data_IF_050733641162
#
_entry.id   IF_050733641162
#
_cell.length_a   1.000
_cell.length_b   1.000
_cell.length_c   1.000
_cell.angle_alpha   90.00
_cell.angle_beta   90.00
_cell.angle_gamma   90.00
#
_symmetry.space_group_name_H-M   'P 1'
#
loop_
_entity.id
_entity.type
_entity.pdbx_description
1 polymer ?
#
# COMPACT_ATOMS: atom_id res chain seq x y z
N UNK A 1 15.71 -3.67 -6.31
CA UNK A 1 14.22 -2.77 -5.52
C UNK A 1 14.52 -1.86 -5.33
N UNK A 2 15.38 -1.25 -4.50
CA UNK A 2 15.72 -0.01 -3.70
C UNK A 2 16.55 1.18 -4.58
N UNK A 3 17.12 0.50 -5.75
CA UNK A 3 17.67 1.58 -6.97
C UNK A 3 16.39 1.73 -8.14
N UNK A 4 15.04 1.11 -8.08
CA UNK A 4 14.01 1.56 -8.48
C UNK A 4 12.92 2.31 -7.95
N UNK A 5 12.76 2.12 -6.38
CA UNK A 5 12.71 3.09 -5.93
C UNK A 5 12.95 4.21 -5.85
N UNK A 6 14.57 5.04 -5.87
CA UNK A 6 15.33 5.85 -5.99
C UNK A 6 14.98 6.51 -7.66
N UNK A 7 15.01 5.69 -8.26
CA UNK A 7 14.80 6.27 -9.77
C UNK A 7 13.21 6.62 -9.93
N UNK A 8 12.13 6.17 -9.32
CA UNK A 8 10.84 6.67 -9.42
C UNK A 8 10.93 7.73 -8.78
N UNK A 9 11.50 8.23 -7.40
CA UNK A 9 11.71 9.33 -6.34
C UNK A 9 12.15 10.61 -7.54
N UNK A 10 13.24 10.10 -8.01
CA UNK A 10 13.88 11.44 -8.85
C UNK A 10 12.79 11.55 -9.99
N UNK A 11 12.05 10.74 -11.14
CA UNK A 11 11.11 11.00 -11.70
C UNK A 11 10.08 11.75 -11.14
N UNK A 12 9.17 11.95 -10.11
CA UNK A 12 8.50 12.75 -9.28
C UNK A 12 8.97 13.95 -9.14
N UNK A 13 10.32 13.73 -8.31
CA UNK A 13 11.10 15.01 -8.12
C UNK A 13 11.04 16.52 -9.20
N UNK A 14 11.57 15.76 -10.22
CA UNK A 14 11.74 16.33 -11.56
C UNK A 14 10.28 17.21 -11.86
N UNK A 15 8.73 16.05 -11.67
CA UNK A 15 7.64 17.10 -11.59
C UNK A 15 7.46 17.88 -11.30
N UNK A 16 7.99 17.86 -10.01
CA UNK A 16 7.67 19.14 -9.05
C UNK A 16 6.56 18.79 -7.91
N UNK A 17 6.23 17.25 -7.84
CA UNK A 17 4.89 16.76 -6.93
C UNK A 17 5.56 17.39 -5.59
N UNK A 18 4.34 18.17 -4.44
CA UNK A 18 4.15 17.86 -3.08
C UNK A 18 4.78 17.38 -2.49
N UNK A 19 3.96 15.94 -2.52
CA UNK A 19 4.29 14.95 -1.75
C UNK A 19 4.91 13.68 -2.16
N UNK A 20 5.24 12.73 -2.37
CA UNK A 20 5.48 11.14 -2.88
C UNK A 20 5.18 9.80 -1.71
N UNK A 21 4.26 9.10 -2.38
CA UNK A 21 3.84 8.17 -1.52
C UNK A 21 4.68 6.62 -2.32
N UNK A 22 5.16 5.71 -1.51
CA UNK A 22 5.57 4.61 -1.67
C UNK A 22 4.92 3.74 -1.42
N UNK A 23 3.50 3.60 -2.36
CA UNK A 23 2.46 2.53 -2.12
C UNK A 23 2.67 1.57 -1.93
N UNK A 24 3.75 0.94 -2.56
CA UNK A 24 3.85 -0.83 -2.12
C UNK A 24 4.39 -1.08 -0.96
N UNK A 25 4.21 -1.72 -0.49
CA UNK A 25 4.95 -2.17 1.15
C UNK A 25 6.17 -3.00 1.32
N UNK A 26 6.05 -3.33 0.10
CA UNK A 26 7.54 -4.55 0.04
C UNK A 26 8.42 -3.34 -0.42
N UNK A 27 8.44 -2.27 -1.39
CA UNK A 27 9.63 -1.36 -1.80
C UNK A 27 9.77 -0.42 0.10
N UNK A 28 8.36 -0.31 0.11
CA UNK A 28 8.53 0.59 1.76
C UNK A 28 9.60 -0.32 3.07
N UNK A 29 9.67 -1.32 2.98
CA UNK A 29 10.39 -2.23 4.12
C UNK A 29 12.14 -1.77 3.23
N UNK A 30 11.78 -2.02 1.85
CA UNK A 30 12.94 -2.12 1.19
C UNK A 30 14.05 -0.48 1.05
N UNK A 31 13.38 0.53 0.75
CA UNK A 31 13.81 1.75 0.90
C UNK A 31 12.72 2.51 1.56
N UNK A 32 12.53 2.60 2.84
CA UNK A 32 12.01 3.61 3.46
C UNK A 32 11.68 4.64 3.72
N UNK A 33 11.30 5.39 3.95
CA UNK A 33 11.44 7.14 4.54
C UNK A 33 12.21 7.37 4.61
N UNK A 34 12.80 8.57 4.51
CA UNK A 34 14.35 8.83 5.35
C UNK A 34 14.44 10.09 4.98
N UNK A 35 14.96 10.75 6.33
CA UNK A 35 15.50 12.72 5.72
C UNK A 35 16.14 12.60 4.83
N UNK A 36 16.82 11.95 4.04
CA UNK A 36 17.45 12.50 2.75
C UNK A 36 16.88 12.43 1.82
N UNK A 37 15.64 11.89 1.22
CA UNK A 37 14.92 12.25 0.33
C UNK A 37 13.90 13.63 -0.40
N UNK A 38 14.23 13.40 -1.35
CA UNK A 38 13.85 14.60 -2.57
C UNK A 38 12.57 15.16 -2.37
N UNK A 39 11.99 14.85 -1.93
CA UNK A 39 10.25 15.46 -1.73
C UNK A 39 9.70 14.33 -0.21
N UNK A 40 9.27 15.20 0.36
CA UNK A 40 8.53 14.85 1.51
C UNK A 40 7.48 13.65 1.29
N UNK A 41 7.92 12.55 2.03
CA UNK A 41 7.96 11.19 1.64
C UNK A 41 6.92 10.65 2.48
N UNK A 42 5.73 9.87 2.11
CA UNK A 42 5.21 8.94 2.85
C UNK A 42 5.34 6.98 2.74
N UNK A 43 5.74 6.56 3.35
CA UNK A 43 5.44 5.05 2.86
C UNK A 43 5.18 4.36 4.20
N UNK A 44 4.66 2.90 3.50
CA UNK A 44 3.44 1.93 4.07
C UNK A 44 3.76 1.10 5.35
N UNK A 45 5.25 1.80 6.15
CA UNK A 45 5.60 0.97 7.00
C UNK A 45 5.03 2.31 8.14
N UNK A 46 5.16 3.70 8.04
CA UNK A 46 4.72 4.93 8.74
C UNK A 46 2.77 4.50 8.89
N UNK A 47 2.35 4.54 7.77
CA UNK A 47 0.86 4.42 7.30
C UNK A 47 0.15 2.79 8.28
N UNK A 48 1.29 1.87 8.01
CA UNK A 48 0.72 0.76 9.08
C UNK A 48 0.48 1.33 10.78
N UNK A 49 1.34 2.35 11.08
CA UNK A 49 1.62 2.92 12.58
C UNK A 49 0.38 3.95 12.88
N UNK A 50 -0.44 4.48 11.79
CA UNK A 50 -1.39 5.13 11.85
C UNK A 50 -2.55 3.87 12.16
N UNK A 51 -2.80 3.40 11.26
CA UNK A 51 -3.95 2.10 11.30
C UNK A 51 -4.20 1.26 12.72
N UNK A 52 -2.80 0.99 13.25
CA UNK A 52 -3.01 0.38 14.35
C UNK A 52 -3.20 0.58 15.70
N UNK A 53 -4.15 -0.77 15.70
CA UNK A 53 -4.84 -0.65 17.46
C UNK A 53 -4.00 -0.73 18.70
N UNK A 54 -4.15 0.10 19.70
CA UNK A 54 -3.27 -0.09 20.72
C UNK A 54 -2.65 -1.11 20.63
N UNK A 55 -1.47 -1.45 21.67
CA UNK A 55 -0.37 -2.73 21.60
C UNK A 55 -0.85 -3.59 22.81
N UNK A 56 -2.15 -2.83 23.37
CA UNK A 56 -3.09 -3.98 24.33
C UNK A 56 -4.18 -4.69 23.79
N UNK A 57 -4.40 -4.68 22.49
CA UNK A 57 -5.09 -5.01 21.88
C UNK A 57 -5.40 -6.44 21.09
N UNK A 58 -4.17 -7.34 21.92
CA UNK A 58 -3.97 -8.82 21.35
C UNK A 58 -2.60 -8.97 20.48
N UNK A 59 -3.05 -9.52 19.59
CA UNK A 59 -2.33 -10.28 18.54
C UNK A 59 -2.37 -9.78 17.55
N UNK A 60 -1.28 -9.26 16.55
CA UNK A 60 -1.45 -8.58 15.31
C UNK A 60 -0.99 -9.34 14.38
N UNK A 61 -1.84 -10.22 13.09
CA UNK A 61 -1.47 -10.86 11.82
C UNK A 61 -0.76 -9.52 11.52
N UNK A 62 0.58 -10.25 10.46
CA UNK A 62 1.03 -9.13 9.26
C UNK A 62 1.07 -9.88 8.40
N UNK A 63 -0.03 -9.67 7.07
CA UNK A 63 -0.45 -10.57 6.17
C UNK A 63 0.38 -9.49 5.37
N UNK A 64 1.60 -10.48 4.34
CA UNK A 64 2.03 -9.79 2.87
C UNK A 64 2.59 -10.43 2.40
N UNK A 65 3.59 -10.08 1.81
CA UNK A 65 4.86 -10.82 0.87
C UNK A 65 5.88 -11.27 1.49
N UNK A 66 6.49 -12.48 1.26
CA UNK A 66 7.73 -12.95 1.88
C UNK A 66 8.63 -11.67 2.08
N UNK A 67 8.97 -11.38 0.84
CA UNK A 67 9.84 -9.83 1.21
C UNK A 67 9.80 -9.00 2.49
N UNK A 68 8.29 -8.74 2.52
CA UNK A 68 7.75 -7.94 3.53
C UNK A 68 8.02 -8.68 4.91
N UNK A 69 7.45 -9.69 4.77
CA UNK A 69 7.07 -10.49 6.09
C UNK A 69 8.93 -10.47 6.81
N UNK A 70 10.17 -11.17 5.80
CA UNK A 70 11.14 -11.61 6.13
C UNK A 70 12.23 -10.32 7.04
N UNK A 71 11.75 -9.04 5.79
CA UNK A 71 12.34 -7.80 5.86
C UNK A 71 12.51 -7.24 7.61
N UNK A 72 11.21 -7.66 8.61
CA UNK A 72 11.16 -7.53 10.19
C UNK A 72 10.76 -5.87 10.21
N UNK A 73 10.85 -5.03 9.34
CA UNK A 73 10.99 -3.81 9.73
C UNK A 73 9.47 -3.48 9.95
N UNK A 74 8.67 -3.79 9.52
CA UNK A 74 7.25 -3.12 10.29
C UNK A 74 7.04 -3.84 11.91
N UNK A 75 7.27 -5.15 12.38
CA UNK A 75 7.20 -5.25 13.36
C UNK A 75 8.77 -4.40 14.36
N UNK A 76 9.88 -4.19 13.76
CA UNK A 76 10.85 -3.29 14.51
C UNK A 76 10.72 -1.91 14.50
N UNK A 77 9.65 -1.30 13.84
CA UNK A 77 9.04 0.02 13.62
C UNK A 77 8.24 0.09 14.97
N UNK A 78 7.60 -0.99 15.19
CA UNK A 78 6.06 -0.83 16.23
C UNK A 78 6.34 -2.18 17.05
N UNK A 79 7.26 -2.02 17.87
CA UNK A 79 8.04 -3.56 18.82
C UNK A 79 7.28 -3.88 20.06
N UNK A 80 6.18 -2.83 19.99
CA UNK A 80 5.26 -2.88 21.68
C UNK A 80 4.18 -3.89 21.25
N UNK A 81 3.79 -4.28 19.78
CA UNK A 81 2.84 -5.19 19.56
C UNK A 81 3.58 -6.83 18.98
N UNK A 82 2.45 -7.35 19.79
CA UNK A 82 2.87 -8.54 19.66
C UNK A 82 2.45 -9.48 18.15
N UNK A 83 3.14 -9.49 16.71
CA UNK A 83 3.31 -9.81 15.64
C UNK A 83 3.38 -11.00 15.30
N UNK A 84 2.15 -11.47 14.65
CA UNK A 84 2.32 -12.93 13.92
C UNK A 84 2.72 -12.82 12.48
N UNK A 85 3.78 -12.74 11.89
CA UNK A 85 4.24 -12.72 10.59
C UNK A 85 3.23 -13.98 9.27
N UNK A 86 2.72 -13.69 9.00
CA UNK A 86 2.20 -14.81 7.78
C UNK A 86 2.60 -14.17 6.06
N UNK A 87 3.30 -14.74 5.37
CA UNK A 87 3.35 -14.95 4.37
C UNK A 87 2.33 -15.61 3.37
N UNK A 88 1.61 -14.78 2.33
CA UNK A 88 0.97 -15.15 1.96
C UNK A 88 0.76 -15.37 0.32
N UNK A 89 1.81 -15.51 0.05
CA UNK A 89 2.48 -15.66 -1.66
C UNK A 89 1.12 -16.42 -2.73
N UNK A 90 0.60 -17.50 -1.95
CA UNK A 90 -0.37 -18.41 -3.07
C UNK A 90 -1.76 -16.94 -3.66
N UNK A 91 -2.02 -16.36 -2.07
CA UNK A 91 -3.40 -15.65 -2.07
C UNK A 91 -3.01 -14.44 -3.20
N UNK A 92 -2.00 -13.71 -2.61
CA UNK A 92 -1.19 -12.65 -3.32
C UNK A 92 -1.07 -12.75 -4.97
N UNK A 93 -0.74 -13.92 -5.22
CA UNK A 93 -0.90 -14.26 -6.99
C UNK A 93 -2.23 -14.07 -7.82
N UNK A 94 -2.85 -14.54 -6.86
CA UNK A 94 -4.66 -14.89 -7.83
C UNK A 94 -5.06 -13.41 -7.40
N UNK A 95 -4.78 -12.64 -6.23
CA UNK A 95 -5.15 -11.21 -6.39
C UNK A 95 -4.60 -10.11 -7.25
N UNK A 96 -3.47 -10.32 -7.87
CA UNK A 96 -2.46 -9.73 -8.66
C UNK A 96 -3.44 -10.14 -9.98
N UNK A 97 -3.63 -11.64 -10.65
CA UNK A 97 -4.42 -12.18 -11.81
C UNK A 97 -6.17 -10.85 -11.81
N UNK A 98 -6.71 -10.70 -10.43
CA UNK A 98 -7.76 -10.58 -10.09
C UNK A 98 -8.77 -11.47 -10.16
N UNK A 99 -8.04 -12.47 -9.53
CA UNK A 99 -9.26 -13.35 -9.34
C UNK A 99 -9.33 -13.28 -7.89
N UNK A 100 -10.67 -13.39 -7.48
CA UNK A 100 -10.92 -12.83 -6.40
C UNK A 100 -12.03 -13.79 -5.41
N UNK A 101 -12.36 -14.86 -6.60
CA UNK A 101 -13.34 -15.83 -6.57
C UNK A 101 -13.49 -17.27 -6.84
N UNK A 102 -12.26 -17.80 -6.98
CA UNK A 102 -11.85 -18.96 -7.32
C UNK A 102 -11.89 -19.55 -6.29
N UNK A 103 -12.57 -21.23 -6.48
CA UNK A 103 -12.34 -22.36 -5.73
C UNK A 103 -10.86 -22.20 -4.76
N UNK A 104 -9.47 -22.14 -5.77
CA UNK A 104 -8.64 -22.14 -5.83
C UNK A 104 -7.99 -20.82 -3.60
N UNK A 105 -8.78 -19.45 -4.20
CA UNK A 105 -8.82 -18.62 -3.16
C UNK A 105 -9.70 -18.89 -2.27
N UNK A 106 -10.84 -19.46 -2.24
CA UNK A 106 -11.52 -19.88 -0.92
C UNK A 106 -10.88 -21.04 -0.24
N UNK A 107 -9.87 -21.62 -0.82
CA UNK A 107 -9.04 -22.87 -0.26
C UNK A 107 -8.44 -22.37 0.50
N UNK A 108 -7.01 -21.69 0.45
CA UNK A 108 -6.53 -20.20 0.53
C UNK A 108 -6.65 -19.63 1.67
N UNK A 109 -8.32 -18.85 1.83
CA UNK A 109 -8.55 -18.16 2.69
C UNK A 109 -9.07 -19.08 3.98
N UNK A 110 -9.63 -19.84 3.58
CA UNK A 110 -10.16 -21.15 4.51
C UNK A 110 -8.32 -21.33 5.38
N UNK A 111 -7.62 -21.64 5.02
CA UNK A 111 -6.24 -22.36 5.38
C UNK A 111 -5.58 -20.69 6.11
N UNK A 112 -5.63 -19.71 5.99
CA UNK A 112 -5.57 -18.66 6.38
C UNK A 112 -6.29 -18.49 7.67
N UNK A 113 -7.81 -18.98 7.34
CA UNK A 113 -8.35 -18.37 8.97
C UNK A 113 -8.14 -19.35 9.77
N UNK A 114 -7.82 -20.76 9.68
CA UNK A 114 -7.24 -21.33 10.54
C UNK A 114 -6.27 -21.18 11.12
N UNK A 115 -5.05 -20.68 10.30
CA UNK A 115 -4.10 -20.03 11.03
C UNK A 115 -4.10 -19.32 11.52
N UNK A 116 -4.64 -18.16 11.47
CA UNK A 116 -5.57 -16.74 12.25
C UNK A 116 -5.62 -17.09 13.55
N UNK A 117 -6.87 -18.39 13.76
CA UNK A 117 -7.68 -18.81 14.78
C UNK A 117 -6.52 -19.60 15.66
N UNK A 118 -5.46 -20.45 15.18
CA UNK A 118 -4.46 -20.88 16.33
C UNK A 118 -3.71 -19.95 16.45
N UNK A 119 -3.23 -18.96 15.85
CA UNK A 119 -2.32 -17.87 16.39
C UNK A 119 -3.25 -16.73 17.06
N UNK A 120 -4.16 -16.69 17.79
CA UNK A 120 -5.28 -16.06 18.30
C UNK A 120 -4.98 -14.45 17.98
N UNK A 121 -4.65 -14.68 16.41
CA UNK A 121 -4.82 -13.06 16.14
C UNK A 121 -6.22 -12.86 15.91
N UNK A 122 -6.15 -11.29 16.62
CA UNK A 122 -7.59 -10.66 16.16
C UNK A 122 -7.50 -9.50 15.54
N UNK A 123 -6.37 -9.19 14.60
CA UNK A 123 -6.45 -8.26 13.96
C UNK A 123 -5.46 -8.62 12.95
N UNK A 124 -5.84 -7.92 11.33
CA UNK A 124 -4.85 -8.47 10.98
C UNK A 124 -4.03 -7.22 9.58
N UNK A 125 -2.92 -7.22 9.74
CA UNK A 125 -2.39 -5.86 9.16
C UNK A 125 -2.13 -6.33 7.66
N UNK A 126 -2.75 -5.63 6.82
CA UNK A 126 -2.43 -6.04 5.15
C UNK A 126 -1.48 -5.20 4.40
N UNK A 127 -0.50 -5.78 4.61
CA UNK A 127 0.89 -5.09 4.45
C UNK A 127 1.08 -5.99 2.38
N UNK A 128 0.13 -5.75 1.97
CA UNK A 128 0.02 -5.94 0.07
C UNK A 128 -0.84 -4.92 -0.10
N UNK A 129 -0.15 -4.16 -1.78
CA UNK A 129 -1.72 -3.39 -2.00
C UNK A 129 -2.28 -4.29 -2.85
N UNK A 130 -2.13 -5.40 -3.01
CA UNK A 130 -2.89 -5.97 -3.88
C UNK A 130 -4.33 -6.71 -3.35
N UNK A 131 -4.18 -7.13 -1.86
CA UNK A 131 -5.29 -7.41 -0.96
C UNK A 131 -6.18 -6.48 -1.46
N UNK A 132 -6.70 -5.38 -1.93
CA UNK A 132 -7.69 -4.22 -2.69
C UNK A 132 -8.47 -5.39 -3.60
N UNK A 133 -7.81 -6.00 -4.68
CA UNK A 133 -8.66 -6.91 -5.08
C UNK A 133 -9.68 -7.81 -5.05
N UNK A 134 -8.76 -8.47 -3.85
CA UNK A 134 -9.84 -9.73 -3.08
C UNK A 134 -10.49 -9.41 -1.64
N UNK A 135 -10.35 -7.83 -1.27
CA UNK A 135 -10.77 -8.02 0.18
C UNK A 135 -12.05 -8.09 0.41
N UNK A 136 -13.08 -7.82 -0.23
CA UNK A 136 -14.60 -8.49 -0.06
C UNK A 136 -15.05 -10.32 0.14
N UNK A 137 -13.49 -10.62 -0.29
CA UNK A 137 -13.40 -12.04 -0.51
C UNK A 137 -12.41 -12.31 0.92
N UNK A 138 -12.02 -11.70 1.52
CA UNK A 138 -11.40 -11.93 2.67
C UNK A 138 -12.37 -11.28 3.58
N UNK A 139 -12.78 -10.31 4.15
CA UNK A 139 -13.79 -10.02 4.88
C UNK A 139 -15.02 -11.11 5.12
N UNK A 140 -15.47 -12.03 4.16
CA UNK A 140 -16.52 -12.92 4.02
C UNK A 140 -15.69 -14.06 4.81
N UNK A 141 -14.71 -14.56 4.16
CA UNK A 141 -13.82 -15.45 5.20
C UNK A 141 -13.13 -15.62 6.15
N UNK A 142 -13.32 -14.29 6.63
CA UNK A 142 -12.44 -13.87 7.91
C UNK A 142 -13.25 -13.49 8.82
N UNK A 143 -14.40 -13.67 9.49
CA UNK A 143 -15.31 -13.62 10.38
C UNK A 143 -14.46 -13.17 11.88
N UNK A 144 -14.49 -12.33 12.45
CA UNK A 144 -14.22 -11.87 13.73
C UNK A 144 -12.48 -10.93 13.54
N UNK A 145 -11.99 -11.18 12.53
CA UNK A 145 -10.55 -11.05 11.97
C UNK A 145 -10.82 -9.17 12.31
N UNK A 146 -10.12 -8.15 12.64
CA UNK A 146 -10.44 -6.32 12.08
C UNK A 146 -9.46 -6.66 11.42
N UNK A 147 -9.71 -6.49 9.97
CA UNK A 147 -8.91 -6.12 9.00
C UNK A 147 -8.01 -4.88 8.65
N UNK A 148 -7.21 -4.30 8.80
CA UNK A 148 -6.45 -3.22 8.87
C UNK A 148 -5.06 -2.41 7.42
N UNK A 149 -6.14 -1.73 6.70
CA UNK A 149 -5.49 -2.03 5.59
C UNK A 149 -4.78 -0.11 5.37
N UNK A 150 -3.41 0.01 5.48
CA UNK A 150 -2.44 0.74 5.55
C UNK A 150 -2.75 2.05 4.69
N UNK A 151 -4.00 1.81 3.62
CA UNK A 151 -3.98 2.66 2.67
C UNK A 151 -4.78 4.11 3.64
N UNK A 152 -5.32 4.22 4.35
CA UNK A 152 -6.14 5.16 4.69
C UNK A 152 -4.86 5.75 6.10
N UNK A 153 -4.42 5.06 6.66
CA UNK A 153 -3.01 5.79 7.24
C UNK A 153 -2.28 6.74 6.46
N UNK A 154 -2.12 5.71 5.02
CA UNK A 154 -1.29 6.61 3.97
C UNK A 154 -1.87 7.97 3.32
N UNK A 155 -3.17 8.41 3.40
CA UNK A 155 -4.15 8.99 2.74
C UNK A 155 -3.85 10.07 4.47
N UNK A 156 -4.31 10.03 5.46
CA UNK A 156 -3.96 10.62 6.64
C UNK A 156 -2.45 11.02 6.64
N UNK A 157 -1.88 10.66 6.44
CA UNK A 157 -0.10 11.11 6.32
C UNK A 157 0.19 12.15 5.00
N UNK A 158 -0.49 11.68 3.93
CA UNK A 158 -0.27 12.89 3.12
C UNK A 158 -1.03 13.81 3.20
N UNK A 159 -2.22 14.08 3.40
CA UNK A 159 -3.46 14.85 4.05
C UNK A 159 -2.49 16.29 5.34
N UNK A 160 -1.73 15.48 6.38
CA UNK A 160 -0.65 16.18 7.33
C UNK A 160 0.31 16.79 6.28
N UNK A 161 0.76 16.92 5.55
CA UNK A 161 1.91 17.14 4.72
C UNK A 161 1.55 18.24 3.56
N UNK A 162 0.36 17.75 2.99
CA UNK A 162 -0.29 18.51 1.71
C UNK A 162 -1.31 20.12 2.34
N UNK A 163 -2.05 19.64 3.58
CA UNK A 163 -2.57 20.70 4.43
C UNK A 163 -2.17 22.06 4.48
N UNK A 164 -2.66 23.30 4.19
CA UNK A 164 -2.04 24.50 4.18
C UNK A 164 -1.37 24.90 5.88
N UNK A 165 -0.11 25.06 6.06
CA UNK A 165 -0.27 25.59 7.63
C UNK A 165 -0.64 26.58 7.73
N UNK A 166 -1.58 27.02 7.71
CA UNK A 166 -2.11 28.69 7.97
C UNK A 166 -3.62 28.62 7.99
N UNK A 167 -4.40 29.91 8.86
CA UNK A 167 -4.71 30.44 9.52
C UNK A 167 -5.04 31.60 9.03
N UNK A 168 -4.94 31.46 7.35
CA UNK A 168 -4.76 32.66 6.64
C UNK A 168 -5.66 32.67 4.99
N UNK A 169 -6.75 33.56 5.18
CA UNK A 169 -7.35 33.90 3.73
C UNK A 169 -7.96 32.44 2.93
N UNK A 170 -9.55 32.15 3.29
CA UNK A 170 -10.13 31.52 2.93
C UNK A 170 -10.33 32.29 0.93
N UNK A 171 -8.89 31.43 0.25
CA UNK A 171 -8.98 31.55 -1.32
C UNK A 171 -10.51 30.66 -1.94
N UNK A 172 -11.75 31.20 -2.10
CA UNK A 172 -12.48 30.09 -3.15
C UNK A 172 -12.41 29.88 -3.92
N UNK A 173 -10.92 29.52 -4.26
CA UNK A 173 -10.65 28.73 -5.95
C UNK A 173 -10.72 27.28 -5.59
N UNK A 174 -12.05 26.77 -6.22
CA UNK A 174 -12.72 25.21 -6.80
C UNK A 174 -10.67 25.08 -6.87
N UNK A 175 -10.30 23.88 -6.83
CA UNK A 175 -8.75 23.48 -7.36
C UNK A 175 -9.25 23.01 -8.62
N UNK A 176 -8.94 23.86 -9.41
CA UNK A 176 -9.01 23.08 -10.77
C UNK A 176 -8.54 21.75 -11.13
N UNK A 177 -8.54 20.49 -10.85
CA UNK A 177 -8.02 19.47 -11.12
C UNK A 177 -7.58 19.37 -12.30
N UNK A 178 -6.22 18.90 -12.45
CA UNK A 178 -4.85 18.77 -13.35
C UNK A 178 -5.27 17.78 -14.42
N UNK A 179 -6.04 16.42 -13.52
CA UNK A 179 -6.56 15.75 -14.20
C UNK A 179 -6.10 14.77 -12.96
N UNK A 180 -5.60 13.28 -13.29
CA UNK A 180 -4.71 12.03 -13.12
C UNK A 180 -3.93 11.07 -13.85
N UNK A 181 -2.96 11.49 -13.98
CA UNK A 181 -1.91 10.92 -15.13
C UNK A 181 -1.15 9.26 -14.42
N UNK A 182 -0.72 8.32 -15.31
CA UNK A 182 -0.32 7.50 -15.29
C UNK A 182 1.07 6.95 -16.00
N UNK A 183 1.50 6.49 -15.48
CA UNK A 183 3.24 6.06 -15.92
C UNK A 183 3.28 5.03 -15.77
N UNK A 184 4.13 4.19 -16.41
CA UNK A 184 4.61 2.92 -16.44
C UNK A 184 5.77 2.71 -17.52
N UNK A 185 6.13 1.66 -16.36
CA UNK A 185 7.88 1.48 -16.75
C UNK A 185 8.25 0.15 -18.34
N UNK A 186 6.52 -0.62 -18.09
CA UNK A 186 6.29 -1.46 -18.73
C UNK A 186 5.25 -2.11 -19.02
N UNK A 187 5.00 -3.36 -20.16
CA UNK A 187 3.55 -4.13 -19.72
C UNK A 187 3.10 -4.45 -18.29
N UNK A 188 1.75 -4.03 -18.39
CA UNK A 188 1.26 -4.68 -17.35
C UNK A 188 -0.24 -6.18 -17.50
N UNK A 189 -0.29 -7.34 -16.98
CA UNK A 189 -0.84 -7.98 -17.97
C UNK A 189 -2.26 -7.81 -17.87
N UNK A 190 -3.01 -6.49 -16.88
CA UNK A 190 -4.07 -6.09 -16.67
C UNK A 190 -4.23 -5.23 -16.98
N UNK A 191 -5.44 -4.43 -18.24
CA UNK A 191 -5.96 -2.86 -18.58
C UNK A 191 -5.52 -2.05 -17.54
N UNK A 192 -4.76 -1.43 -17.24
CA UNK A 192 -4.81 -0.44 -15.69
C UNK A 192 -6.02 0.43 -15.82
N UNK A 193 -5.90 1.48 -16.95
CA UNK A 193 -6.88 2.66 -17.35
C UNK A 193 -8.23 1.73 -17.52
N UNK A 194 -8.78 0.91 -17.64
CA UNK A 194 -9.80 0.40 -18.43
C UNK A 194 -10.49 -0.30 -16.37
N UNK A 195 -9.38 -0.83 -15.66
CA UNK A 195 -9.62 -1.25 -14.34
C UNK A 195 -9.82 0.33 -13.17
N UNK A 196 -9.57 0.71 -13.43
CA UNK A 196 -9.21 2.34 -12.47
C UNK A 196 -10.30 2.94 -12.57
N UNK A 197 -10.73 3.14 -14.03
CA UNK A 197 -12.37 3.52 -14.41
C UNK A 197 -13.38 2.78 -13.65
N UNK A 198 -13.38 1.23 -14.00
CA UNK A 198 -14.45 -0.20 -13.52
C UNK A 198 -14.65 0.15 -12.27
N UNK A 199 -13.72 0.21 -11.90
CA UNK A 199 -13.59 -0.16 -10.34
C UNK A 199 -13.76 1.07 -9.60
N UNK A 200 -12.89 2.24 -9.50
CA UNK A 200 -12.85 3.49 -8.77
C UNK A 200 -13.74 4.70 -9.65
N UNK A 201 -14.16 4.79 -10.62
CA UNK A 201 -14.73 5.93 -11.73
C UNK A 201 -13.42 6.57 -11.94
N UNK A 202 -11.89 6.18 -12.15
CA UNK A 202 -11.09 7.45 -12.18
C UNK A 202 -10.35 6.90 -12.35
N UNK A 203 -10.62 8.19 -14.35
CA UNK A 203 -9.61 8.69 -15.45
C UNK A 203 -8.33 9.07 -15.56
N UNK A 204 -7.40 8.29 -16.06
CA UNK A 204 -6.38 8.90 -16.24
C UNK A 204 -6.42 10.20 -17.56
N UNK A 205 -5.58 11.28 -17.52
CA UNK A 205 -5.73 12.35 -18.42
C UNK A 205 -4.65 12.11 -19.26
N UNK A 206 -3.93 11.50 -18.74
CA UNK A 206 -2.28 11.12 -19.92
C UNK A 206 -1.86 9.97 -19.09
N UNK A 207 -1.95 8.74 -20.16
CA UNK A 207 -1.07 7.23 -19.54
C UNK A 207 -0.06 7.71 -21.05
N UNK A 208 0.96 6.95 -19.85
CA UNK A 208 2.57 6.67 -20.78
C UNK A 208 3.51 5.62 -20.25
N UNK A 209 4.31 5.03 -21.54
CA UNK A 209 5.07 4.33 -20.71
C UNK A 209 6.37 5.04 -21.05
N UNK A 210 7.30 4.90 -20.02
CA UNK A 210 7.96 5.55 -19.67
C UNK A 210 9.64 4.83 -19.15
N UNK A 211 10.64 4.89 -19.59
CA UNK A 211 12.30 4.35 -18.76
C UNK A 211 12.13 5.40 -17.98
N UNK A 212 12.75 4.71 -16.52
CA UNK A 212 13.24 5.37 -15.27
C UNK A 212 14.55 5.07 -15.16
N UNK A 213 15.12 4.32 -16.24
CA UNK A 213 16.70 4.05 -15.67
C UNK A 213 16.92 5.59 -16.35
N UNK A 214 17.46 6.29 -15.34
CA UNK A 214 18.07 7.47 -15.35
C UNK A 214 19.57 7.01 -15.45
N UNK A 215 20.55 6.91 -16.11
CA UNK A 215 21.67 6.55 -16.34
C UNK A 215 22.36 7.71 -15.54
N UNK A 216 23.30 7.82 -14.31
CA UNK A 216 24.04 8.48 -13.98
C UNK A 216 24.49 9.26 -14.99
N UNK A 217 24.31 10.80 -15.14
CA UNK A 217 25.21 11.50 -15.79
C UNK A 217 25.92 12.03 -14.58
#
# INVERSE_FOLDING_TARGET
>A
MARYVRQAERFFADRGVDAWVIACNTASVVAPATDERLVPCVDMVEAVGRVLPPPTAGRVALLGTLGTIVSGVIPRAYPDHDWVPMPTEALLRHAEEGDARSPAVADLLRQLRDELGQSGATHAVLACTDYTCILPAMIDALPGIALLDPLDGAVQAVCDIVRPTTTDAMTTATPQSRGHELAVTGHHPVDIPALARETYGLEFTTTATINIDLTES
#
